data_IF_849916317048
#
_entry.id   IF_849916317048
#
_cell.length_a   1.000
_cell.length_b   1.000
_cell.length_c   1.000
_cell.angle_alpha   90.00
_cell.angle_beta   90.00
_cell.angle_gamma   90.00
#
_symmetry.space_group_name_H-M   'P 1'
#
loop_
_entity.id
_entity.type
_entity.pdbx_description
1 polymer ?
#
# COMPACT_ATOMS: atom_id res chain seq x y z
N UNK A 1 5.92 -27.17 -21.25
CA UNK A 1 7.11 -26.25 -20.11
C UNK A 1 6.27 -25.65 -19.70
N UNK A 2 5.78 -25.04 -18.54
CA UNK A 2 5.14 -24.25 -17.90
C UNK A 2 5.93 -23.38 -17.58
N UNK A 3 5.56 -22.23 -18.06
CA UNK A 3 5.53 -20.99 -18.30
C UNK A 3 5.61 -20.50 -16.65
N UNK A 4 6.15 -20.32 -15.88
CA UNK A 4 6.19 -19.86 -14.17
C UNK A 4 4.98 -18.65 -13.95
N UNK A 5 4.02 -18.91 -14.23
CA UNK A 5 2.88 -16.82 -14.06
C UNK A 5 3.51 -16.06 -12.69
N UNK A 6 4.14 -16.87 -11.68
CA UNK A 6 4.33 -16.27 -10.26
C UNK A 6 5.80 -15.82 -10.12
N UNK A 7 6.18 -14.54 -9.20
CA UNK A 7 7.14 -14.35 -9.01
C UNK A 7 7.51 -15.28 -8.19
N UNK A 8 9.02 -16.39 -8.94
CA UNK A 8 9.74 -16.61 -7.88
C UNK A 8 10.26 -15.89 -7.12
N UNK A 9 10.41 -15.84 -5.59
CA UNK A 9 10.88 -15.30 -4.73
C UNK A 9 12.07 -14.10 -5.34
N UNK A 10 12.09 -12.94 -5.77
CA UNK A 10 12.84 -12.44 -6.19
C UNK A 10 14.46 -12.64 -6.03
N UNK A 11 15.38 -12.55 -7.00
CA UNK A 11 16.82 -13.01 -6.36
C UNK A 11 17.26 -11.65 -5.54
N UNK A 12 17.77 -11.46 -4.30
CA UNK A 12 17.99 -10.78 -3.64
C UNK A 12 19.07 -11.01 -3.99
N UNK A 13 19.11 -9.63 -4.22
CA UNK A 13 20.72 -8.42 -4.47
C UNK A 13 21.22 -8.08 -3.68
N UNK A 14 22.68 -8.37 -3.03
CA UNK A 14 23.29 -7.89 -1.55
C UNK A 14 23.44 -6.15 -2.14
N UNK A 15 22.86 -5.18 -1.66
CA UNK A 15 22.82 -3.87 -1.62
C UNK A 15 23.61 -3.16 -0.29
N UNK A 16 24.74 -2.09 -0.86
CA UNK A 16 24.86 -1.25 0.48
C UNK A 16 24.32 -0.18 0.93
N UNK A 17 24.34 -0.21 1.68
CA UNK A 17 23.18 0.98 2.31
C UNK A 17 23.50 1.50 3.98
N UNK A 18 23.83 3.06 3.96
CA UNK A 18 24.31 3.58 5.21
C UNK A 18 22.61 3.75 5.82
N UNK A 19 23.29 3.11 7.06
CA UNK A 19 22.28 3.46 7.84
C UNK A 19 23.11 4.41 9.47
N UNK A 20 22.04 4.80 10.37
CA UNK A 20 22.72 5.40 11.34
C UNK A 20 23.25 3.98 12.50
N UNK A 21 24.57 4.91 13.13
CA UNK A 21 24.89 3.70 14.10
C UNK A 21 24.20 3.31 15.35
N UNK A 22 23.69 4.18 15.64
CA UNK A 22 22.64 3.94 16.84
C UNK A 22 21.88 2.96 16.95
N UNK A 23 20.71 3.51 15.48
CA UNK A 23 19.64 2.47 15.11
C UNK A 23 20.04 1.27 14.80
N UNK A 24 21.38 0.73 14.38
CA UNK A 24 22.05 -0.45 14.07
C UNK A 24 22.54 -0.76 15.49
N UNK A 25 22.85 -0.08 15.93
CA UNK A 25 23.38 -1.16 17.86
C UNK A 25 22.09 -1.38 18.41
N UNK A 26 21.50 -0.67 18.09
CA UNK A 26 20.19 -0.93 19.42
C UNK A 26 19.02 -2.42 18.57
N UNK A 27 18.99 -1.92 17.03
CA UNK A 27 18.44 -3.39 16.33
C UNK A 27 19.51 -4.31 16.61
N UNK A 28 21.04 -4.70 17.06
CA UNK A 28 21.49 -5.77 17.71
C UNK A 28 21.39 -5.97 18.84
N UNK A 29 21.44 -5.17 19.78
CA UNK A 29 20.79 -5.21 20.93
C UNK A 29 19.50 -5.93 21.46
N UNK A 30 18.85 -5.74 19.99
CA UNK A 30 17.31 -6.41 20.20
C UNK A 30 17.19 -7.54 19.36
N UNK A 31 18.36 -8.22 18.84
CA UNK A 31 18.15 -9.47 18.29
C UNK A 31 17.63 -9.04 17.10
N UNK A 32 17.62 -8.01 16.28
CA UNK A 32 16.46 -7.59 15.39
C UNK A 32 17.17 -8.65 13.65
N UNK A 33 16.06 -8.89 12.83
CA UNK A 33 16.46 -9.08 11.64
C UNK A 33 17.11 -7.76 10.98
N UNK A 34 17.86 -7.18 10.80
CA UNK A 34 18.15 -5.47 9.97
C UNK A 34 17.55 -5.80 8.49
N UNK A 35 18.36 -6.78 8.15
CA UNK A 35 18.22 -6.83 6.75
C UNK A 35 16.67 -6.85 5.88
N UNK A 36 16.09 -7.83 6.88
CA UNK A 36 14.19 -7.71 6.59
C UNK A 36 13.76 -7.01 7.26
N UNK A 37 14.01 -6.14 7.87
CA UNK A 37 13.42 -4.97 8.58
C UNK A 37 13.83 -3.79 7.76
N UNK A 38 14.87 -3.61 7.30
CA UNK A 38 15.40 -2.85 6.34
C UNK A 38 14.31 -3.35 4.61
N UNK A 39 13.90 -4.43 4.06
CA UNK A 39 13.47 -4.74 3.01
C UNK A 39 11.98 -4.26 3.16
N UNK A 40 11.39 -4.18 4.41
CA UNK A 40 10.03 -4.40 5.33
C UNK A 40 9.50 -2.51 5.13
N UNK A 41 11.27 -2.11 5.22
CA UNK A 41 10.31 -0.48 5.49
C UNK A 41 11.19 0.32 4.46
N UNK A 42 11.66 -0.49 3.32
CA UNK A 42 11.29 -0.13 1.35
C UNK A 42 10.25 -0.82 1.24
N UNK A 43 9.73 -1.30 1.13
CA UNK A 43 8.26 -1.77 0.67
C UNK A 43 6.86 -1.13 0.83
N UNK A 44 6.82 -0.70 2.24
CA UNK A 44 6.39 0.45 2.66
C UNK A 44 6.37 1.54 1.65
N UNK A 45 7.69 2.27 2.41
CA UNK A 45 7.80 3.64 0.92
C UNK A 45 7.62 3.45 -0.46
N UNK A 46 7.77 2.20 -1.07
CA UNK A 46 7.16 2.03 -2.46
C UNK A 46 5.93 1.79 -2.53
N UNK A 47 5.15 1.24 -1.85
CA UNK A 47 3.87 1.22 -1.51
C UNK A 47 2.66 2.75 -1.48
N UNK A 48 3.88 3.63 -0.61
CA UNK A 48 3.13 4.87 0.06
C UNK A 48 3.21 5.79 -1.29
N UNK A 49 4.51 5.61 -1.89
CA UNK A 49 4.64 6.40 -2.97
C UNK A 49 4.21 6.14 -4.05
N UNK A 50 4.04 4.69 -5.07
CA UNK A 50 3.09 4.27 -5.62
C UNK A 50 1.47 4.77 -5.25
N UNK A 51 1.19 4.60 -4.29
CA UNK A 51 -0.43 5.47 -3.97
C UNK A 51 -0.41 6.74 -4.18
N UNK A 52 0.79 7.84 -3.59
CA UNK A 52 0.29 8.98 -3.70
C UNK A 52 0.58 9.50 -5.04
N UNK A 53 1.40 8.94 -5.90
CA UNK A 53 1.27 9.17 -7.58
C UNK A 53 0.01 8.37 -8.13
N UNK A 54 -1.04 7.77 -7.73
CA UNK A 54 -2.01 7.47 -8.11
C UNK A 54 -3.07 8.25 -7.89
N UNK A 55 -2.85 8.81 -6.27
CA UNK A 55 -3.86 9.06 -6.22
C UNK A 55 -3.60 10.73 -7.09
N UNK A 56 -2.55 11.18 -7.25
CA UNK A 56 -2.28 12.40 -7.91
C UNK A 56 -2.74 12.32 -9.57
N UNK A 57 -2.58 10.97 -9.90
CA UNK A 57 -2.60 10.55 -11.42
C UNK A 57 -4.12 10.91 -11.51
N UNK A 58 -4.83 9.82 -10.70
CA UNK A 58 -6.40 9.84 -10.72
C UNK A 58 -7.23 10.44 -10.06
N UNK A 59 -6.54 12.09 -9.68
CA UNK A 59 -7.11 13.33 -9.08
C UNK A 59 -8.31 13.71 -9.86
N UNK A 60 -8.80 14.20 -11.09
CA UNK A 60 -9.52 14.22 -11.60
C UNK A 60 -10.94 13.02 -11.57
N UNK A 61 -10.32 12.14 -11.79
CA UNK A 61 -11.55 10.83 -11.78
C UNK A 61 -12.31 10.63 -11.07
N UNK A 62 -11.15 10.34 -9.67
CA UNK A 62 -11.87 10.70 -8.25
C UNK A 62 -12.75 11.52 -8.24
N UNK A 63 -12.62 13.09 -8.49
CA UNK A 63 -13.25 14.38 -8.54
C UNK A 63 -14.68 13.77 -9.15
N UNK A 64 -14.28 13.74 -10.34
CA UNK A 64 -15.71 13.02 -10.87
C UNK A 64 -16.65 12.31 -10.79
N UNK A 65 -16.15 11.27 -10.16
CA UNK A 65 -16.52 10.05 -9.32
C UNK A 65 -17.43 10.57 -8.07
N UNK A 66 -17.15 11.21 -7.66
CA UNK A 66 -17.55 11.49 -6.03
C UNK A 66 -18.81 13.17 -6.10
N UNK A 67 -18.12 13.55 -7.71
CA UNK A 67 -19.35 14.90 -7.85
C UNK A 67 -20.62 13.45 -8.13
N UNK A 68 -20.51 12.68 -8.97
CA UNK A 68 -21.98 11.67 -9.65
C UNK A 68 -22.09 10.85 -8.16
N UNK A 69 -21.74 10.65 -7.47
CA UNK A 69 -21.87 10.15 -5.78
C UNK A 69 -22.64 10.98 -5.48
N UNK A 70 -22.40 12.13 -5.09
CA UNK A 70 -22.81 13.30 -4.61
C UNK A 70 -24.57 13.72 -5.03
N UNK A 71 -24.63 13.34 -6.25
CA UNK A 71 -25.58 13.76 -7.22
C UNK A 71 -26.71 12.79 -7.37
N UNK A 72 -25.75 11.45 -7.60
CA UNK A 72 -27.08 9.99 -8.06
C UNK A 72 -26.90 9.39 -6.64
N UNK A 73 -26.16 9.54 -5.88
CA UNK A 73 -26.31 8.34 -5.04
C UNK A 73 -25.44 7.44 -5.46
N UNK A 74 -25.26 5.94 -4.47
CA UNK A 74 -24.64 5.00 -4.91
C UNK A 74 -25.76 4.16 -6.16
N UNK A 75 -24.95 3.39 -7.06
CA UNK A 75 -25.89 2.75 -8.27
C UNK A 75 -27.10 2.08 -7.88
N UNK A 76 -26.80 1.08 -6.64
CA UNK A 76 -27.70 0.12 -6.12
C UNK A 76 -28.04 1.14 -4.66
N UNK A 77 -29.92 0.95 -4.81
CA UNK A 77 -29.80 1.47 -3.34
C UNK A 77 -29.66 0.24 -2.72
N UNK A 78 -29.10 0.86 -0.88
CA UNK A 78 -29.26 0.15 -0.08
C UNK A 78 -30.09 -1.22 -0.03
N UNK A 79 -29.26 -2.39 0.70
CA UNK A 79 -30.41 -3.86 0.69
C UNK A 79 -31.31 -3.31 1.93
N UNK A 80 -32.77 -4.38 1.62
CA UNK A 80 -33.44 -3.74 2.91
C UNK A 80 -32.87 -4.00 4.05
N UNK A 81 -32.01 -4.61 4.66
CA UNK A 81 -31.55 -5.03 5.87
C UNK A 81 -30.75 -3.81 6.54
N UNK A 82 -30.36 -2.81 5.51
CA UNK A 82 -30.06 -1.69 5.78
C UNK A 82 -30.45 -0.01 5.38
N UNK A 83 -31.92 -0.39 5.28
CA UNK A 83 -32.02 0.78 5.49
C UNK A 83 -32.36 2.04 6.48
N UNK A 84 -32.15 2.92 6.02
CA UNK A 84 -32.25 3.77 7.08
C UNK A 84 -33.75 4.25 8.16
N UNK A 85 -33.75 4.05 9.18
CA UNK A 85 -35.07 3.42 10.24
C UNK A 85 -36.05 4.47 9.43
N UNK A 86 -36.85 4.68 9.19
CA UNK A 86 -38.08 5.60 8.67
C UNK A 86 -38.31 6.08 9.92
N UNK A 87 -38.15 7.56 10.30
CA UNK A 87 -38.60 8.19 11.03
C UNK A 87 -40.51 8.49 11.31
#
# INVERSE_FOLDING_TARGET
MTDRKYPSAERRKRTNLTVREDVMAEAKALGLNTSRAAEAGIEAAIREEKGRRWLEENREGIKAYNEHYEREGPLLPPPWWAQPADD
#
